data_IF_010219969103
#
_entry.id   IF_010219969103
#
_cell.length_a   1.000
_cell.length_b   1.000
_cell.length_c   1.000
_cell.angle_alpha   90.00
_cell.angle_beta   90.00
_cell.angle_gamma   90.00
#
_symmetry.space_group_name_H-M   'P 1'
#
loop_
_entity.id
_entity.type
_entity.pdbx_description
1 polymer ?
#
# COMPACT_ATOMS: atom_id res chain seq x y z
N UNK A 1 2.89 -12.44 -27.35
CA UNK A 1 3.91 -13.40 -27.24
C UNK A 1 4.34 -12.93 -25.86
N UNK A 2 4.84 -14.42 -24.61
CA UNK A 2 5.49 -13.74 -23.35
C UNK A 2 6.07 -12.93 -23.13
N UNK A 3 6.23 -12.04 -22.61
CA UNK A 3 6.73 -10.89 -22.15
C UNK A 3 7.94 -11.32 -20.92
N UNK A 4 7.62 -12.60 -20.05
CA UNK A 4 8.26 -12.98 -19.27
C UNK A 4 8.71 -14.89 -19.88
N UNK A 5 9.52 -15.74 -18.66
CA UNK A 5 9.37 -17.15 -18.80
C UNK A 5 8.18 -17.42 -18.59
N UNK A 6 7.58 -18.69 -19.20
CA UNK A 6 6.66 -19.35 -18.72
C UNK A 6 6.65 -19.94 -17.57
N UNK A 7 7.03 -20.05 -16.88
CA UNK A 7 7.62 -21.03 -15.50
C UNK A 7 6.96 -19.14 -14.15
N UNK A 8 7.20 -18.19 -14.77
CA UNK A 8 6.86 -16.96 -14.23
C UNK A 8 5.23 -17.15 -13.97
N UNK A 9 4.40 -17.03 -14.96
CA UNK A 9 3.32 -17.16 -14.94
C UNK A 9 2.61 -18.34 -14.39
N UNK A 10 3.21 -19.33 -14.42
CA UNK A 10 2.68 -20.98 -13.80
C UNK A 10 2.59 -20.60 -12.25
N UNK A 11 4.07 -20.17 -11.82
CA UNK A 11 4.13 -20.04 -10.03
C UNK A 11 3.22 -18.87 -10.06
N UNK A 12 2.53 -17.43 -10.60
CA UNK A 12 1.50 -16.78 -10.15
C UNK A 12 0.39 -17.32 -10.18
N UNK A 13 -0.49 -17.86 -11.37
CA UNK A 13 -1.24 -19.16 -11.29
C UNK A 13 -1.63 -20.27 -10.39
N UNK A 14 -0.86 -20.71 -9.80
CA UNK A 14 -0.52 -21.52 -8.73
C UNK A 14 -0.65 -20.80 -7.18
N UNK A 15 -0.18 -19.65 -7.47
CA UNK A 15 -0.33 -18.94 -5.86
C UNK A 15 -1.19 -18.39 -5.98
N UNK A 16 -2.10 -17.96 -7.03
CA UNK A 16 -3.71 -17.29 -6.83
C UNK A 16 -4.65 -18.69 -6.17
N UNK A 17 -4.41 -19.63 -7.09
CA UNK A 17 -5.25 -21.01 -7.01
C UNK A 17 -5.01 -20.90 -4.89
N UNK A 18 -3.30 -21.07 -4.41
CA UNK A 18 -3.01 -21.41 -3.46
C UNK A 18 -4.13 -19.84 -2.25
N UNK A 19 -4.20 -19.24 -2.85
CA UNK A 19 -4.75 -17.65 -2.00
C UNK A 19 -6.58 -18.04 -2.24
N UNK A 20 -6.63 -18.66 -2.87
CA UNK A 20 -8.72 -18.85 -3.55
C UNK A 20 -9.32 -18.94 -2.30
N UNK A 21 -8.61 -19.62 -1.32
CA UNK A 21 -9.38 -19.90 0.00
C UNK A 21 -9.36 -18.73 1.08
N UNK A 22 -8.42 -18.11 0.94
CA UNK A 22 -8.70 -16.56 1.81
C UNK A 22 -9.25 -15.91 1.07
N UNK A 23 -9.07 -15.28 -0.01
CA UNK A 23 -9.94 -14.84 -1.20
C UNK A 23 -11.80 -14.59 -0.89
N UNK A 24 -12.02 -15.91 -0.96
CA UNK A 24 -13.71 -16.29 -0.52
C UNK A 24 -14.04 -16.61 0.80
N UNK A 25 -13.03 -16.71 1.58
CA UNK A 25 -13.23 -17.57 2.93
C UNK A 25 -13.33 -19.23 2.95
N UNK A 26 -12.37 -19.61 3.71
CA UNK A 26 -12.33 -21.26 4.03
C UNK A 26 -13.94 -21.82 3.70
N UNK A 27 -14.99 -21.37 5.12
CA UNK A 27 -16.15 -22.02 5.17
C UNK A 27 -16.78 -22.23 3.68
N UNK A 28 -16.71 -21.28 3.06
CA UNK A 28 -17.59 -20.64 1.67
C UNK A 28 -16.83 -21.61 0.58
N UNK A 29 -15.44 -21.65 0.58
CA UNK A 29 -14.79 -22.65 -0.08
C UNK A 29 -14.75 -23.87 0.09
N UNK A 30 -14.74 -24.70 1.41
CA UNK A 30 -15.71 -25.97 1.21
C UNK A 30 -16.62 -25.94 0.88
N UNK A 31 -17.70 -25.32 1.34
CA UNK A 31 -18.93 -25.88 0.44
C UNK A 31 -19.11 -25.58 -1.03
N UNK A 32 -18.28 -25.07 -1.22
CA UNK A 32 -18.09 -24.64 -2.80
C UNK A 32 -17.02 -26.36 -3.50
N UNK A 33 -16.09 -26.47 -2.86
CA UNK A 33 -15.80 -28.15 -3.20
C UNK A 33 -16.57 -29.09 -2.90
N UNK A 34 -17.56 -29.16 -2.47
CA UNK A 34 -18.93 -30.05 -1.89
C UNK A 34 -19.79 -30.14 -3.08
N UNK A 35 -20.01 -28.81 -3.33
CA UNK A 35 -20.99 -28.56 -4.51
C UNK A 35 -20.41 -28.46 -5.83
N UNK A 36 -19.02 -28.45 -6.02
CA UNK A 36 -18.82 -29.14 -7.39
C UNK A 36 -18.51 -30.74 -7.40
N UNK A 37 -18.10 -31.36 -5.61
CA UNK A 37 -18.05 -32.69 -6.33
C UNK A 37 -19.70 -33.28 -6.24
N UNK A 38 -20.28 -32.76 -5.60
CA UNK A 38 -21.35 -33.02 -5.82
C UNK A 38 -22.27 -33.01 -7.49
N UNK A 39 -22.41 -31.36 -8.03
CA UNK A 39 -22.46 -31.31 -9.57
C UNK A 39 -21.92 -32.65 -10.48
N UNK A 40 -20.99 -32.93 -10.19
CA UNK A 40 -20.18 -33.76 -11.35
C UNK A 40 -20.61 -35.36 -10.83
N UNK A 41 -20.61 -35.68 -9.62
CA UNK A 41 -21.53 -36.61 -9.51
C UNK A 41 -22.97 -37.66 -9.75
N UNK A 42 -23.81 -36.10 -10.15
CA UNK A 42 -25.03 -36.83 -10.31
C UNK A 42 -25.09 -35.86 -11.89
N UNK A 43 -24.62 -35.38 -12.56
CA UNK A 43 -24.72 -34.75 -14.02
C UNK A 43 -25.37 -34.18 -14.40
N UNK A 44 -25.62 -33.94 -15.69
CA UNK A 44 -26.84 -33.10 -16.25
C UNK A 44 -26.64 -31.29 -16.52
N UNK A 45 -28.12 -30.88 -16.41
CA UNK A 45 -27.13 -29.37 -16.43
C UNK A 45 -26.33 -28.61 -15.53
N UNK A 46 -27.10 -29.03 -14.36
CA UNK A 46 -25.61 -28.37 -13.38
C UNK A 46 -24.45 -28.77 -13.31
N UNK A 47 -24.05 -29.89 -13.97
CA UNK A 47 -22.40 -30.24 -14.18
C UNK A 47 -22.07 -29.52 -15.46
N UNK A 48 -22.63 -29.63 -16.00
CA UNK A 48 -22.60 -28.59 -17.31
C UNK A 48 -22.61 -27.07 -16.79
N UNK A 49 -22.88 -26.37 -16.10
CA UNK A 49 -22.72 -25.41 -16.02
C UNK A 49 -21.54 -24.96 -14.88
N UNK A 50 -21.94 -25.84 -14.02
CA UNK A 50 -20.21 -25.77 -13.06
C UNK A 50 -18.85 -26.03 -13.85
N UNK A 51 -19.26 -26.63 -14.90
CA UNK A 51 -17.97 -27.02 -15.93
C UNK A 51 -17.84 -25.53 -16.51
N UNK A 52 -19.14 -24.67 -17.16
CA UNK A 52 -18.60 -23.59 -17.51
C UNK A 52 -18.25 -22.81 -16.44
N UNK A 53 -18.39 -22.71 -15.34
CA UNK A 53 -17.98 -21.42 -14.79
C UNK A 53 -16.25 -21.87 -13.90
N UNK A 54 -16.05 -23.16 -13.80
CA UNK A 54 -15.19 -23.46 -13.81
C UNK A 54 -13.94 -22.74 -14.93
N UNK A 55 -14.18 -23.62 -16.08
CA UNK A 55 -13.68 -22.94 -17.45
C UNK A 55 -13.10 -21.19 -17.52
N UNK A 56 -14.76 -20.79 -17.14
CA UNK A 56 -14.63 -19.44 -16.71
C UNK A 56 -13.33 -18.94 -15.76
N UNK A 57 -13.25 -19.21 -14.54
CA UNK A 57 -12.70 -18.98 -13.50
C UNK A 57 -11.21 -19.48 -13.76
N UNK A 58 -10.80 -20.46 -14.70
CA UNK A 58 -9.48 -20.83 -15.63
C UNK A 58 -8.89 -20.19 -16.52
N UNK A 59 -9.67 -19.63 -17.23
CA UNK A 59 -9.65 -18.46 -18.29
C UNK A 59 -9.58 -17.21 -17.34
N UNK A 60 -10.16 -16.60 -16.53
CA UNK A 60 -9.89 -15.58 -15.64
C UNK A 60 -8.82 -15.34 -15.10
N UNK A 61 -8.36 -16.44 -13.93
CA UNK A 61 -6.97 -17.07 -13.92
C UNK A 61 -6.05 -16.49 -14.87
N UNK A 62 -6.24 -17.24 -15.92
CA UNK A 62 -4.99 -17.27 -17.09
C UNK A 62 -4.87 -15.68 -17.91
N UNK A 63 -6.00 -15.12 -17.87
CA UNK A 63 -5.82 -13.75 -18.05
C UNK A 63 -5.22 -12.59 -17.07
N UNK A 64 -5.68 -13.28 -15.70
CA UNK A 64 -5.02 -12.04 -14.64
C UNK A 64 -3.31 -12.67 -14.41
N UNK A 65 -3.06 -13.80 -14.41
CA UNK A 65 -1.86 -14.31 -15.01
C UNK A 65 -0.73 -13.53 -15.78
N UNK A 66 -1.69 -13.43 -17.19
CA UNK A 66 -0.60 -12.50 -17.97
C UNK A 66 -0.55 -11.17 -17.76
N UNK A 67 -0.96 -10.68 -16.61
CA UNK A 67 -0.69 -9.07 -16.23
C UNK A 67 0.57 -9.00 -15.38
N UNK A 68 0.39 -10.25 -14.94
CA UNK A 68 1.32 -10.79 -13.22
C UNK A 68 0.88 -9.84 -11.96
N UNK A 69 -0.15 -9.27 -12.35
CA UNK A 69 -0.88 -8.58 -10.99
C UNK A 69 -2.14 -9.36 -10.48
N UNK A 70 -2.35 -10.13 -9.31
CA UNK A 70 -3.08 -10.63 -8.60
C UNK A 70 -3.41 -9.66 -7.63
N UNK A 71 -4.20 -9.03 -8.08
CA UNK A 71 -5.23 -8.50 -6.78
C UNK A 71 -6.19 -9.33 -6.09
N UNK A 72 -6.59 -9.28 -5.16
CA UNK A 72 -7.78 -9.97 -4.19
C UNK A 72 -9.29 -9.36 -5.07
N UNK A 73 -9.37 -8.26 -5.74
CA UNK A 73 -10.55 -7.77 -6.04
C UNK A 73 -10.46 -8.11 -7.80
N UNK A 74 -9.74 -8.65 -8.35
CA UNK A 74 -9.78 -9.65 -9.25
C UNK A 74 -10.47 -10.70 -9.22
N UNK A 75 -10.35 -11.38 -8.09
CA UNK A 75 -11.58 -12.63 -7.67
C UNK A 75 -13.04 -12.42 -7.80
N UNK A 76 -13.02 -11.01 -8.01
CA UNK A 76 -15.08 -10.67 -7.00
C UNK A 76 -16.04 -10.95 -8.28
N UNK A 77 -15.58 -10.81 -9.77
CA UNK A 77 -16.35 -11.68 -10.39
C UNK A 77 -16.55 -12.94 -10.61
N UNK A 78 -15.50 -13.87 -9.97
CA UNK A 78 -15.79 -15.14 -9.52
C UNK A 78 -16.67 -15.59 -8.29
N UNK A 79 -16.97 -14.80 -7.24
CA UNK A 79 -17.37 -14.70 -6.09
C UNK A 79 -19.09 -15.24 -6.15
N UNK A 80 -19.52 -14.22 -7.14
CA UNK A 80 -21.46 -15.16 -7.12
C UNK A 80 -20.98 -16.27 -7.75
N UNK A 81 -20.58 -16.94 -8.48
CA UNK A 81 -20.43 -18.46 -8.85
C UNK A 81 -20.00 -19.25 -7.88
N UNK A 82 -18.89 -18.53 -7.24
CA UNK A 82 -18.69 -19.38 -5.89
C UNK A 82 -19.51 -19.49 -4.87
N UNK A 83 -20.39 -18.59 -4.62
CA UNK A 83 -21.65 -18.18 -3.63
C UNK A 83 -22.40 -19.65 -4.33
N UNK A 84 -23.24 -19.32 -5.48
CA UNK A 84 -24.02 -20.29 -6.13
C UNK A 84 -23.65 -22.04 -6.25
N UNK A 85 -22.46 -22.21 -6.87
CA UNK A 85 -21.88 -23.70 -6.23
C UNK A 85 -21.76 -24.26 -5.02
N UNK A 86 -21.33 -23.03 -3.53
CA UNK A 86 -21.06 -23.19 -2.51
C UNK A 86 -22.86 -23.14 -1.80
N UNK A 87 -23.84 -22.57 -2.32
CA UNK A 87 -24.97 -22.86 -1.83
C UNK A 87 -25.38 -24.02 -2.34
N UNK A 88 -25.30 -25.08 -3.67
CA UNK A 88 -25.76 -26.39 -4.28
C UNK A 88 -25.06 -27.17 -2.71
N UNK A 89 -23.70 -26.85 -2.87
CA UNK A 89 -22.74 -27.63 -1.64
C UNK A 89 -23.80 -28.00 -0.33
N UNK A 90 -23.97 -26.45 0.48
CA UNK A 90 -24.99 -26.34 1.25
C UNK A 90 -26.21 -27.35 1.07
N UNK A 91 -26.98 -27.30 -0.44
CA UNK A 91 -28.25 -27.83 -0.30
C UNK A 91 -27.75 -29.39 -0.16
N UNK A 92 -26.69 -29.93 -0.57
CA UNK A 92 -26.69 -31.35 -0.61
C UNK A 92 -25.81 -32.03 0.69
N UNK A 93 -25.70 -31.09 1.71
CA UNK A 93 -24.98 -31.65 2.71
C UNK A 93 -26.60 -32.17 3.79
N UNK A 94 -26.59 -33.54 4.65
CA UNK A 94 -27.56 -34.05 5.16
C UNK A 94 -28.06 -32.65 6.06
N UNK A 95 -29.54 -32.64 6.64
CA UNK A 95 -30.08 -31.40 7.07
C UNK A 95 -29.33 -31.18 8.77
N UNK A 96 -28.71 -32.12 9.25
CA UNK A 96 -28.33 -32.41 10.62
C UNK A 96 -26.80 -31.15 10.40
N UNK A 97 -26.39 -30.90 9.54
CA UNK A 97 -25.06 -29.93 9.13
C UNK A 97 -25.67 -28.63 8.20
N UNK A 98 -26.55 -28.44 7.99
CA UNK A 98 -27.13 -27.21 6.90
C UNK A 98 -26.65 -26.13 8.40
N UNK A 99 -27.60 -26.20 9.54
CA UNK A 99 -27.35 -25.14 10.35
C UNK A 99 -25.93 -24.79 11.23
N UNK A 100 -25.38 -25.85 11.41
CA UNK A 100 -23.83 -25.47 11.72
C UNK A 100 -22.67 -24.97 10.39
N UNK A 101 -23.02 -25.26 9.54
CA UNK A 101 -22.76 -24.98 8.22
C UNK A 101 -22.52 -23.67 7.87
N UNK A 102 -23.86 -22.97 8.12
CA UNK A 102 -24.60 -22.01 7.75
C UNK A 102 -23.37 -20.85 9.38
N UNK A 103 -23.81 -21.36 10.33
CA UNK A 103 -23.30 -21.03 12.08
C UNK A 103 -21.96 -20.62 11.93
N UNK A 104 -21.06 -21.34 10.90
CA UNK A 104 -19.63 -21.19 10.76
C UNK A 104 -19.47 -20.54 9.79
N UNK A 105 -20.11 -20.53 8.93
CA UNK A 105 -19.50 -19.13 7.69
C UNK A 105 -20.08 -17.90 8.53
N UNK A 106 -21.34 -17.87 8.98
CA UNK A 106 -21.68 -16.30 9.57
C UNK A 106 -20.46 -16.12 11.08
N UNK A 107 -20.13 -16.90 11.52
CA UNK A 107 -19.30 -16.35 12.65
C UNK A 107 -18.13 -16.08 12.02
N UNK A 108 -17.65 -17.07 10.98
CA UNK A 108 -15.98 -16.89 10.40
C UNK A 108 -16.23 -15.34 9.56
N UNK A 109 -17.50 -15.29 8.71
CA UNK A 109 -17.27 -13.52 8.15
C UNK A 109 -17.66 -12.99 9.15
N UNK A 110 -18.22 -12.89 10.26
CA UNK A 110 -18.27 -11.72 11.43
C UNK A 110 -17.02 -11.19 12.00
N UNK A 111 -16.28 -12.53 11.82
CA UNK A 111 -14.77 -12.33 13.18
C UNK A 111 -13.99 -11.76 12.25
N UNK A 112 -14.32 -12.43 10.50
CA UNK A 112 -13.28 -11.57 9.63
C UNK A 112 -13.46 -10.42 9.48
N UNK A 113 -14.17 -9.77 9.49
CA UNK A 113 -15.05 -8.96 9.30
C UNK A 113 -14.58 -7.46 10.45
N UNK A 114 -14.70 -8.11 11.72
CA UNK A 114 -14.58 -7.39 12.96
C UNK A 114 -12.71 -7.45 13.44
N UNK A 115 -12.09 -8.34 12.58
CA UNK A 115 -10.70 -8.23 12.56
C UNK A 115 -10.06 -7.26 11.69
N UNK A 116 -10.87 -7.21 10.70
CA UNK A 116 -10.21 -6.15 9.24
C UNK A 116 -10.71 -4.61 9.69
N UNK A 117 -11.58 -4.76 10.41
CA UNK A 117 -12.27 -3.77 10.46
C UNK A 117 -11.17 -3.06 12.25
N UNK A 118 -10.87 -3.56 13.17
CA UNK A 118 -10.00 -3.58 14.12
C UNK A 118 -8.47 -3.71 13.29
N UNK A 119 -7.83 -4.53 12.84
CA UNK A 119 -6.38 -4.08 12.40
C UNK A 119 -5.96 -4.05 11.23
N UNK A 120 -6.73 -3.94 10.48
CA UNK A 120 -7.00 -2.83 9.33
C UNK A 120 -7.37 -1.49 9.02
N UNK A 121 -8.11 -0.90 10.45
CA UNK A 121 -8.72 0.18 10.06
C UNK A 121 -7.74 1.46 10.06
N UNK A 122 -6.24 1.54 10.08
CA UNK A 122 -5.33 2.61 10.34
C UNK A 122 -4.40 2.40 9.12
N UNK A 123 -5.10 1.34 8.10
CA UNK A 123 -4.10 1.39 6.63
C UNK A 123 -4.63 2.53 6.20
N UNK A 124 -3.21 3.64 6.28
CA UNK A 124 -3.17 5.04 5.09
C UNK A 124 -3.74 6.02 6.02
N UNK A 125 -3.93 5.80 7.17
CA UNK A 125 -4.49 6.78 7.86
C UNK A 125 -3.93 8.07 8.35
N UNK A 126 -2.23 7.36 8.35
CA UNK A 126 -1.45 8.76 8.68
C UNK A 126 -1.67 9.49 7.54
N UNK A 127 -1.32 9.37 6.02
CA UNK A 127 -1.55 10.14 4.99
C UNK A 127 -2.89 11.07 5.07
N UNK A 128 -3.96 10.63 5.63
CA UNK A 128 -5.56 10.93 6.03
C UNK A 128 -5.29 12.02 6.81
N UNK A 129 -4.53 12.08 8.17
CA UNK A 129 -4.46 12.49 9.32
C UNK A 129 -4.07 13.87 8.76
N UNK A 130 -3.02 13.54 7.85
CA UNK A 130 -1.67 14.34 7.46
C UNK A 130 -2.64 15.43 6.67
N UNK A 131 -3.21 14.64 5.81
CA UNK A 131 -3.70 15.81 4.46
C UNK A 131 -4.60 16.45 5.12
N UNK A 132 -5.72 16.09 6.41
CA UNK A 132 -6.55 16.99 6.87
C UNK A 132 -5.72 18.10 7.56
N UNK A 133 -4.97 17.93 8.13
CA UNK A 133 -4.16 19.43 8.46
C UNK A 133 -3.54 19.79 7.87
N UNK A 134 -3.17 20.15 6.22
CA UNK A 134 -2.84 20.84 5.66
C UNK A 134 -3.39 21.96 5.30
N UNK A 135 -4.96 22.42 4.88
CA UNK A 135 -5.30 23.68 4.91
C UNK A 135 -5.03 24.24 6.04
N UNK A 136 -5.15 23.77 7.38
CA UNK A 136 -4.77 24.69 8.78
C UNK A 136 -3.38 25.27 8.51
N UNK A 137 -2.73 24.60 7.74
CA UNK A 137 -0.87 25.21 7.99
C UNK A 137 -0.84 26.32 6.37
N UNK A 138 -1.79 26.24 5.41
CA UNK A 138 -1.11 27.15 4.53
C UNK A 138 -1.71 28.35 4.72
N UNK A 139 -0.20 29.65 4.15
CA UNK A 139 -0.54 30.69 3.89
C UNK A 139 -1.05 31.19 2.45
N UNK A 140 -1.71 32.57 1.96
CA UNK A 140 -1.80 32.46 1.02
C UNK A 140 -0.66 32.65 -0.02
N UNK A 141 -0.71 31.86 -1.03
CA UNK A 141 0.36 31.86 -1.92
C UNK A 141 1.01 30.03 -1.56
N UNK A 142 1.15 29.90 -0.98
CA UNK A 142 1.75 28.45 -0.41
C UNK A 142 1.55 27.37 -1.31
N UNK A 143 2.03 26.68 -1.81
CA UNK A 143 1.43 25.27 -2.67
C UNK A 143 1.71 24.14 -1.87
N UNK A 144 1.10 23.12 -2.45
CA UNK A 144 1.33 21.66 -1.69
C UNK A 144 1.97 20.55 -2.77
N UNK A 145 3.50 20.03 -2.25
CA UNK A 145 3.84 18.76 -3.41
C UNK A 145 3.58 18.18 -3.03
N UNK A 146 3.70 16.95 -3.67
CA UNK A 146 3.59 15.37 -3.41
C UNK A 146 4.05 13.97 -4.44
N UNK A 147 4.33 13.19 -4.46
CA UNK A 147 4.60 12.03 -5.32
C UNK A 147 4.13 11.08 -5.15
N UNK A 148 2.88 11.00 -4.92
CA UNK A 148 2.16 9.47 -4.80
C UNK A 148 1.69 9.11 -5.86
N UNK A 149 2.23 7.62 -6.97
CA UNK A 149 2.07 7.40 -7.84
C UNK A 149 1.39 6.49 -8.13
N UNK A 150 -0.36 6.50 -9.10
CA UNK A 150 -0.94 6.04 -9.55
C UNK A 150 -1.01 4.81 -11.14
N UNK A 151 -0.66 5.43 -12.07
CA UNK A 151 -0.90 5.54 -13.45
C UNK A 151 0.16 6.57 -13.83
N UNK A 152 1.02 5.82 -15.03
CA UNK A 152 2.21 6.57 -16.42
C UNK A 152 0.69 6.32 -17.60
N UNK A 153 0.99 7.18 -18.55
CA UNK A 153 1.37 7.31 -19.62
C UNK A 153 2.25 6.65 -20.44
N UNK A 154 1.88 5.98 -21.47
CA UNK A 154 2.71 5.20 -22.93
C UNK A 154 3.98 5.60 -22.69
N UNK A 155 4.32 7.71 -22.43
CA UNK A 155 5.40 8.29 -22.55
C UNK A 155 6.02 8.21 -21.17
N UNK A 156 5.90 7.83 -20.25
CA UNK A 156 6.49 7.46 -18.99
C UNK A 156 5.67 8.79 -17.52
N UNK A 157 5.02 9.83 -18.62
CA UNK A 157 4.53 10.80 -17.49
C UNK A 157 3.11 10.29 -16.62
N UNK A 158 3.26 11.05 -15.61
CA UNK A 158 2.23 10.22 -14.57
C UNK A 158 0.84 10.89 -15.07
N UNK A 159 0.07 10.07 -15.10
CA UNK A 159 -1.46 10.04 -15.26
C UNK A 159 -2.10 11.02 -14.41
N UNK A 160 -1.78 10.05 -13.42
CA UNK A 160 -2.82 10.90 -12.01
C UNK A 160 -1.35 10.37 -10.56
N UNK A 161 -1.68 11.64 -9.95
CA UNK A 161 -0.61 11.62 -8.68
C UNK A 161 -0.77 12.30 -7.73
N UNK A 162 -0.67 12.52 -6.76
CA UNK A 162 -1.03 12.55 -5.76
C UNK A 162 -2.94 12.81 -5.05
N UNK A 163 -3.38 11.47 -5.40
CA UNK A 163 -4.74 11.47 -5.33
C UNK A 163 -5.71 11.62 -4.03
N UNK A 164 -4.65 10.57 -3.35
CA UNK A 164 -5.17 10.76 -1.64
C UNK A 164 -5.24 12.38 -1.12
N UNK A 165 -4.13 12.91 -1.07
CA UNK A 165 -3.60 13.86 -0.39
C UNK A 165 -4.35 14.97 -0.76
N UNK A 166 -4.85 15.52 -2.38
CA UNK A 166 -5.42 15.98 -2.68
C UNK A 166 -7.19 16.03 -2.34
N UNK A 167 -7.45 14.61 -1.84
CA UNK A 167 -8.99 14.38 -1.84
C UNK A 167 -9.10 14.72 -0.74
N UNK A 168 -8.13 14.48 0.42
CA UNK A 168 -8.31 14.22 1.64
C UNK A 168 -8.11 15.37 2.37
N UNK A 169 -7.20 16.31 1.72
CA UNK A 169 -6.79 18.09 2.19
C UNK A 169 -8.06 19.11 1.59
N UNK A 170 -8.38 18.75 0.46
CA UNK A 170 -9.07 19.36 -0.20
C UNK A 170 -8.87 20.36 -0.80
N UNK A 171 -7.23 20.57 -1.21
CA UNK A 171 -6.46 21.42 -1.99
C UNK A 171 -5.94 20.88 -3.17
N UNK A 172 -5.49 21.66 -3.97
CA UNK A 172 -4.88 21.17 -4.98
C UNK A 172 -3.22 20.84 -4.84
N UNK A 173 -3.10 19.75 -5.07
CA UNK A 173 -1.44 19.01 -4.86
C UNK A 173 -0.55 18.84 -6.54
N UNK A 174 0.26 19.89 -6.36
CA UNK A 174 0.94 19.99 -7.52
C UNK A 174 1.82 18.34 -7.37
N UNK A 175 2.53 18.08 -8.92
CA UNK A 175 3.43 17.00 -9.17
C UNK A 175 4.83 17.39 -8.35
N UNK A 176 5.50 16.53 -7.66
CA UNK A 176 6.96 16.93 -7.18
C UNK A 176 7.74 16.06 -8.39
N UNK A 177 8.40 16.35 -9.76
CA UNK A 177 9.38 16.30 -10.50
C UNK A 177 10.21 16.47 -10.82
N UNK A 178 11.55 16.77 -11.51
CA UNK A 178 12.70 17.05 -11.70
C UNK A 178 12.51 18.70 -12.34
N UNK A 179 11.31 18.85 -13.28
CA UNK A 179 11.20 20.32 -13.63
C UNK A 179 9.96 20.95 -12.28
N UNK A 180 9.74 20.23 -11.96
CA UNK A 180 8.85 21.08 -10.49
C UNK A 180 10.10 21.46 -8.80
N UNK A 181 11.20 21.22 -9.16
CA UNK A 181 12.27 21.41 -8.37
C UNK A 181 12.87 22.63 -8.35
N UNK A 182 12.86 23.37 -9.65
CA UNK A 182 12.92 24.96 -10.12
C UNK A 182 11.82 25.93 -9.83
N UNK A 183 10.59 25.25 -9.70
CA UNK A 183 9.54 26.17 -8.93
C UNK A 183 9.51 25.89 -8.00
N UNK A 184 9.97 25.71 -6.83
CA UNK A 184 9.51 25.83 -5.16
C UNK A 184 10.02 27.26 -4.88
N UNK A 185 9.03 27.29 -3.62
CA UNK A 185 8.95 28.34 -3.39
C UNK A 185 9.34 28.19 -1.83
N UNK A 186 9.67 29.92 -1.24
CA UNK A 186 9.82 29.54 0.90
C UNK A 186 8.09 29.40 0.95
N UNK A 187 7.94 29.08 1.99
CA UNK A 187 6.63 28.54 2.27
C UNK A 187 5.77 27.24 2.14
N UNK A 188 6.20 26.67 0.96
CA UNK A 188 5.86 25.79 -0.15
C UNK A 188 6.02 24.53 0.99
N UNK A 189 4.74 23.45 0.71
CA UNK A 189 4.83 21.96 1.81
C UNK A 189 4.88 21.10 0.79
N UNK A 190 5.93 20.49 1.52
CA UNK A 190 6.63 18.86 0.84
C UNK A 190 5.37 18.07 1.55
N UNK A 191 4.67 16.69 1.07
CA UNK A 191 3.93 15.55 1.28
C UNK A 191 5.10 14.70 1.21
N UNK A 192 5.65 14.01 2.15
CA UNK A 192 6.74 12.39 2.13
C UNK A 192 5.77 11.59 2.92
N UNK A 193 5.15 10.68 1.82
CA UNK A 193 4.58 9.44 2.87
C UNK A 193 5.22 8.32 2.89
N UNK A 194 5.23 7.52 3.00
CA UNK A 194 6.41 6.37 3.36
C UNK A 194 5.86 5.29 2.34
N UNK A 195 4.58 5.16 1.84
CA UNK A 195 3.76 4.11 0.71
C UNK A 195 4.70 4.28 -0.42
N UNK A 196 5.39 6.21 -0.83
CA UNK A 196 5.34 6.42 -1.84
C UNK A 196 6.37 7.59 -1.76
N UNK A 197 8.03 7.01 -1.03
CA UNK A 197 8.49 8.11 -0.71
C UNK A 197 9.35 8.56 -1.77
N UNK A 198 9.50 9.74 -1.32
CA UNK A 198 10.33 11.17 -1.80
C UNK A 198 11.73 10.40 -2.13
N UNK A 199 12.17 10.05 -3.14
CA UNK A 199 13.63 9.62 -3.51
C UNK A 199 14.67 11.00 -2.99
N UNK A 200 15.28 10.06 -2.06
CA UNK A 200 16.54 10.65 -1.66
C UNK A 200 17.13 11.85 -2.18
N UNK A 201 17.72 11.47 -3.68
CA UNK A 201 17.73 12.65 -4.55
C UNK A 201 17.68 13.64 -4.75
N UNK A 202 16.31 13.57 -4.65
CA UNK A 202 15.07 15.09 -4.55
C UNK A 202 15.36 15.50 -3.61
N UNK A 203 15.04 14.84 -2.14
CA UNK A 203 15.69 15.52 -1.04
C UNK A 203 16.58 16.28 -0.86
N UNK A 204 17.86 15.64 -1.58
CA UNK A 204 19.56 16.18 -1.58
C UNK A 204 19.18 17.66 -2.45
N UNK A 205 18.41 17.62 -3.56
CA UNK A 205 18.51 18.84 -4.08
C UNK A 205 17.49 20.08 -3.61
N UNK A 206 16.15 19.43 -2.76
CA UNK A 206 15.94 20.54 -2.00
C UNK A 206 16.25 20.87 -1.01
N UNK A 207 17.33 19.85 0.17
CA UNK A 207 17.81 20.57 0.76
C UNK A 207 19.54 21.51 0.33
N UNK A 208 19.77 21.77 -0.99
CA UNK A 208 20.85 22.51 -1.08
C UNK A 208 20.19 24.05 -1.91
N UNK A 209 18.73 24.20 -1.73
CA UNK A 209 18.36 25.07 -1.68
C UNK A 209 17.66 25.74 -0.95
N UNK A 210 17.17 25.02 0.14
CA UNK A 210 16.19 25.37 0.75
C UNK A 210 16.14 24.50 2.36
N UNK A 211 16.10 25.32 3.28
CA UNK A 211 15.57 24.71 4.58
C UNK A 211 14.67 24.17 4.96
N UNK A 212 14.21 23.04 5.36
CA UNK A 212 12.94 21.99 5.39
C UNK A 212 12.79 22.16 6.70
N UNK A 213 11.59 22.05 7.71
CA UNK A 213 11.15 21.78 8.74
C UNK A 213 10.13 20.34 8.95
N UNK A 214 9.77 20.27 9.58
CA UNK A 214 8.63 18.99 9.58
C UNK A 214 7.45 20.23 10.33
N UNK A 215 6.73 20.31 9.50
CA UNK A 215 5.32 21.29 10.67
C UNK A 215 4.21 20.07 11.07
N UNK A 216 3.79 18.87 10.13
CA UNK A 216 3.25 17.88 10.73
C UNK A 216 3.69 16.24 10.57
N UNK A 217 3.78 15.23 11.61
CA UNK A 217 4.04 13.98 11.73
C UNK A 217 3.10 13.26 12.12
N UNK A 218 3.10 12.34 10.79
CA UNK A 218 1.44 11.11 11.35
C UNK A 218 2.06 10.12 11.37
N UNK A 219 1.96 9.13 12.38
CA UNK A 219 2.09 7.98 12.69
C UNK A 219 1.19 6.78 12.34
N UNK A 220 0.79 6.18 11.33
CA UNK A 220 -0.24 4.60 11.16
C UNK A 220 0.29 3.62 11.62
N UNK A 221 -0.57 2.36 12.20
CA UNK A 221 -0.05 1.43 12.53
C UNK A 221 -1.42 0.26 11.69
N UNK A 222 -0.96 -0.88 10.75
CA UNK A 222 -1.60 -1.28 10.45
C UNK A 222 -0.80 -3.17 10.49
N UNK A 223 -2.16 -4.22 11.27
CA UNK A 223 -1.44 -5.53 11.19
C UNK A 223 -2.09 -6.50 9.67
N UNK A 224 -1.30 -6.66 8.69
CA UNK A 224 -2.18 -7.24 7.90
C UNK A 224 -2.58 -8.08 7.77
N UNK A 225 -3.86 -8.56 7.40
CA UNK A 225 -4.55 -9.99 7.99
C UNK A 225 -4.52 -11.44 6.67
N UNK A 226 -4.51 -10.49 5.53
CA UNK A 226 -4.36 -11.42 4.15
C UNK A 226 -3.19 -10.71 3.37
N UNK A 227 -2.71 -11.05 2.81
CA UNK A 227 -1.63 -10.68 1.77
C UNK A 227 -2.16 -10.15 0.74
N UNK A 228 -1.84 -8.62 0.45
CA UNK A 228 -2.87 -7.64 -0.23
C UNK A 228 -1.36 -6.58 -0.91
N UNK A 229 -0.14 -6.76 -0.48
CA UNK A 229 0.35 -5.53 -0.93
C UNK A 229 1.13 -6.04 -2.29
N UNK A 230 1.34 -4.91 -3.18
CA UNK A 230 2.29 -5.34 -4.40
C UNK A 230 3.09 -4.69 -3.78
N UNK A 231 4.54 -5.28 -3.64
CA UNK A 231 5.74 -4.91 -3.83
C UNK A 231 6.66 -5.42 -5.40
N UNK A 232 7.84 -4.71 -5.12
CA UNK A 232 8.40 -5.02 -6.00
C UNK A 232 9.40 -6.67 -6.20
N UNK A 233 9.24 -7.01 -7.03
CA UNK A 233 9.71 -8.44 -6.53
C UNK A 233 10.75 -8.82 -7.73
N UNK A 234 12.55 -8.76 -7.04
CA UNK A 234 13.67 -9.12 -7.99
C UNK A 234 12.93 -10.77 -8.32
N UNK A 235 12.96 -10.48 -9.59
CA UNK A 235 13.37 -12.30 -10.45
C UNK A 235 14.51 -12.54 -11.20
N UNK A 236 15.12 -13.17 -11.02
CA UNK A 236 16.31 -13.65 -11.89
C UNK A 236 15.97 -14.23 -13.14
N UNK A 237 16.07 -13.38 -14.56
CA UNK A 237 16.12 -13.21 -15.61
C UNK A 237 17.15 -13.87 -16.47
N UNK A 238 17.45 -14.61 -17.46
CA UNK A 238 18.49 -15.29 -18.24
C UNK A 238 19.30 -13.32 -18.52
N UNK A 239 19.00 -12.75 -18.65
CA UNK A 239 19.08 -11.08 -18.61
C UNK A 239 19.41 -10.67 -17.54
N UNK A 240 19.69 -11.40 -16.19
CA UNK A 240 19.78 -10.07 -15.32
C UNK A 240 18.29 -10.12 -14.32
N UNK A 241 18.48 -9.64 -12.80
CA UNK A 241 17.38 -9.59 -12.28
C UNK A 241 16.53 -8.34 -13.07
N UNK A 242 15.09 -8.29 -12.70
CA UNK A 242 14.59 -7.78 -12.93
C UNK A 242 13.19 -7.77 -12.14
N UNK A 243 13.45 -6.46 -11.38
CA UNK A 243 12.15 -5.60 -10.74
C UNK A 243 10.55 -5.72 -11.24
N UNK A 244 10.34 -6.96 -10.63
CA UNK A 244 8.48 -6.82 -11.28
C UNK A 244 7.73 -6.50 -10.42
N UNK A 245 6.48 -5.74 -10.45
CA UNK A 245 5.34 -5.20 -9.48
C UNK A 245 4.59 -6.82 -9.25
N UNK A 246 4.74 -7.37 -8.07
CA UNK A 246 3.68 -8.46 -7.71
C UNK A 246 3.36 -8.72 -6.66
N UNK A 247 2.13 -9.12 -6.33
CA UNK A 247 0.78 -9.32 -5.22
C UNK A 247 0.76 -10.61 -4.55
N UNK A 248 1.80 -11.21 -5.16
CA UNK A 248 1.89 -12.94 -5.11
C UNK A 248 2.79 -13.64 -4.82
N UNK A 249 4.28 -12.95 -4.73
CA UNK A 249 5.49 -13.55 -4.46
C UNK A 249 4.96 -14.47 -2.84
N UNK A 250 5.50 -15.81 -2.53
CA UNK A 250 5.22 -16.46 -1.23
C UNK A 250 6.39 -15.90 -0.37
N UNK A 251 7.38 -14.66 -0.58
CA UNK A 251 8.15 -14.24 0.17
C UNK A 251 6.97 -13.22 0.79
N UNK A 252 6.19 -12.97 0.25
CA UNK A 252 5.51 -11.89 0.78
C UNK A 252 4.38 -12.21 2.09
N UNK A 253 4.66 -13.53 1.99
CA UNK A 253 4.21 -14.43 2.97
C UNK A 253 4.22 -14.17 4.70
N UNK A 254 6.05 -13.88 4.46
CA UNK A 254 6.31 -13.26 5.54
C UNK A 254 5.97 -11.72 6.42
N UNK A 255 5.33 -11.12 5.80
CA UNK A 255 4.77 -9.61 6.30
C UNK A 255 3.38 -9.77 6.56
N UNK A 256 2.36 -10.79 6.42
CA UNK A 256 1.38 -11.26 7.43
C UNK A 256 1.06 -11.41 8.14
N UNK A 257 2.70 -11.04 9.31
CA UNK A 257 2.50 -11.47 11.17
C UNK A 257 3.32 -10.14 11.66
N UNK A 258 3.64 -8.60 10.56
CA UNK A 258 4.61 -7.76 10.74
C UNK A 258 3.55 -6.88 11.32
N UNK A 259 3.74 -5.89 12.28
CA UNK A 259 2.89 -4.81 11.64
C UNK A 259 3.21 -3.98 11.09
N UNK A 260 2.91 -3.29 10.39
CA UNK A 260 3.76 -2.03 9.23
C UNK A 260 2.99 -1.17 10.00
N UNK A 261 4.32 -0.17 9.85
CA UNK A 261 4.13 1.50 10.21
C UNK A 261 4.56 2.16 9.22
N UNK A 262 2.97 3.13 9.05
CA UNK A 262 3.57 4.31 8.13
C UNK A 262 3.46 5.40 8.51
N UNK A 263 3.92 6.23 8.01
CA UNK A 263 4.88 7.67 8.31
C UNK A 263 4.46 8.59 6.91
N UNK A 264 3.37 9.80 7.30
CA UNK A 264 3.37 11.05 6.85
C UNK A 264 3.98 11.96 7.38
N UNK A 265 4.86 12.82 6.88
CA UNK A 265 5.87 14.06 7.18
C UNK A 265 5.52 15.11 6.17
N UNK A 266 5.14 16.36 6.41
CA UNK A 266 4.57 17.32 5.71
C UNK A 266 5.66 18.45 6.09
N UNK A 267 6.52 18.88 5.37
CA UNK A 267 7.82 19.97 5.38
C UNK A 267 7.57 21.26 4.72
N UNK A 268 7.99 22.16 5.85
CA UNK A 268 7.67 23.83 5.46
C UNK A 268 9.18 23.71 4.84
N UNK A 269 9.35 24.67 3.45
CA UNK A 269 10.38 25.07 2.88
C UNK A 269 10.31 26.72 3.48
N UNK A 270 11.61 27.07 4.03
CA UNK A 270 12.22 27.86 4.53
C UNK A 270 13.65 28.47 3.60
N UNK A 271 13.40 29.79 3.26
CA UNK A 271 14.78 30.17 2.42
C UNK A 271 15.83 29.73 3.77
N UNK A 272 17.02 29.34 2.88
CA UNK A 272 18.36 29.40 3.72
C UNK A 272 18.30 30.57 3.87
N UNK A 273 18.25 30.96 5.70
CA UNK A 273 18.90 32.06 6.28
C UNK A 273 20.11 32.71 5.66
N UNK A 274 19.93 33.41 4.78
CA UNK A 274 21.59 34.46 4.83
C UNK A 274 21.42 34.37 5.61
N UNK A 275 22.86 34.11 7.04
CA UNK A 275 23.46 34.33 7.73
C UNK A 275 23.36 35.86 7.70
N UNK A 276 22.20 36.21 8.20
CA UNK A 276 22.20 37.68 8.73
C UNK A 276 23.52 38.40 9.46
N UNK A 277 24.64 38.67 8.78
CA UNK A 277 25.55 39.40 9.05
C UNK A 277 25.31 39.37 10.36
N UNK A 278 26.18 39.07 11.54
CA UNK A 278 26.22 39.05 13.12
C UNK A 278 26.39 40.39 13.08
N UNK A 279 26.05 41.50 13.39
CA UNK A 279 26.59 42.92 13.30
C UNK A 279 28.09 42.59 14.30
N UNK A 280 28.55 42.90 13.80
CA UNK A 280 30.36 42.92 14.55
C UNK A 280 29.71 43.85 15.03
N UNK A 281 29.66 43.46 16.64
CA UNK A 281 29.06 44.38 18.02
C UNK A 281 30.89 44.00 17.96
N UNK A 282 31.50 45.41 18.12
CA UNK A 282 33.12 45.72 18.47
C UNK A 282 32.63 45.10 20.13
N UNK A 283 34.37 44.34 20.29
CA UNK A 283 34.57 43.67 21.14
C UNK A 283 33.85 44.57 22.77
N UNK A 284 33.69 44.45 23.60
CA UNK A 284 33.20 45.00 25.31
C UNK A 284 34.87 45.53 25.14
N UNK A 285 35.28 46.36 25.37
CA UNK A 285 35.98 46.88 26.23
C UNK A 285 36.23 46.69 27.33
N UNK A 286 36.98 45.93 27.84
CA UNK A 286 37.23 45.61 29.74
C UNK A 286 36.00 44.70 30.15
N UNK A 287 36.82 43.41 29.69
CA UNK A 287 36.92 42.69 31.21
C UNK A 287 38.18 42.01 31.49
N UNK A 288 38.07 42.81 32.49
CA UNK A 288 39.77 42.33 33.63
C UNK A 288 39.43 40.31 33.70
N UNK A 289 40.44 39.76 33.22
CA UNK A 289 40.42 38.66 34.06
C UNK A 289 40.88 38.32 35.25
N UNK A 290 39.74 37.63 36.34
CA UNK A 290 40.20 37.14 37.09
C UNK A 290 40.52 35.61 36.84
N UNK A 291 41.38 35.20 37.52
CA UNK A 291 42.73 34.25 37.38
C UNK A 291 41.57 33.20 38.47
N UNK A 292 40.63 32.36 38.10
CA UNK A 292 40.26 31.63 39.49
C UNK A 292 41.35 30.53 38.95
N UNK A 293 41.76 30.41 40.37
CA UNK A 293 42.70 29.26 40.71
C UNK A 293 42.20 28.06 41.42
N UNK A 294 42.34 26.86 41.09
CA UNK A 294 41.71 25.43 41.71
C UNK A 294 42.47 24.61 40.73
N UNK A 295 43.62 23.62 41.50
CA UNK A 295 44.05 23.20 42.52
C UNK A 295 43.10 21.93 42.98
N UNK A 296 43.42 21.29 42.88
CA UNK A 296 42.91 19.80 43.60
C UNK A 296 41.68 18.93 43.32
N UNK A 297 41.89 17.45 43.67
CA UNK A 297 42.26 16.29 43.36
C UNK A 297 41.18 15.27 42.46
N UNK A 298 42.09 13.67 42.77
CA UNK A 298 40.82 12.80 41.57
C UNK A 298 40.50 11.78 42.75
N UNK A 299 39.38 11.75 42.83
CA UNK A 299 39.07 10.19 43.12
C UNK A 299 38.17 8.95 41.73
#
# INVERSE_FOLDING_TARGET
RAVYDTSIYLNFALTGLRYLPYAVTPPLFVLFLVGIGGALRKGGLWSIWTGIGLLGGLAGLAVQTWFLSFQFRYGLPLLPWVCLVGGLGLAMLPKKFLIPSVAIALTWLGGFTGAVLYFQHGTFADIEAAARDIPDRLEEGDRVWAREEYNFLPDGKVKYGNVKVSVWSGVPVRWLDEESLTELQEGDLIVDPNVTPIPAEFWRRIRTRWKTEAIIEKVSRSVPLTPGEILWVDYPTPQGPRLIRGTSDPNLMRFRYKTQYYSTTVYRLHSPKTEREVPITSPPEGSTLKKSKNDSEPE
#
